data_IF_786536392318
#
_entry.id   IF_786536392318
#
_cell.length_a   1.000
_cell.length_b   1.000
_cell.length_c   1.000
_cell.angle_alpha   90.00
_cell.angle_beta   90.00
_cell.angle_gamma   90.00
#
_symmetry.space_group_name_H-M   'P 1'
#
loop_
_entity.id
_entity.type
_entity.pdbx_description
1 polymer ?
#
# COMPACT_ATOMS: atom_id res chain seq x y z
N UNK A 1 -16.68 -2.85 19.46
CA UNK A 1 -15.33 -3.29 19.02
C UNK A 1 -14.11 -2.62 19.01
N UNK A 2 -13.99 -1.15 18.74
CA UNK A 2 -13.24 -0.44 18.57
C UNK A 2 -12.42 0.03 20.24
N UNK A 3 -12.99 0.06 21.12
CA UNK A 3 -13.17 0.42 22.32
C UNK A 3 -12.18 -0.81 22.95
N UNK A 4 -12.55 -2.16 22.97
CA UNK A 4 -11.83 -3.51 23.22
C UNK A 4 -10.25 -3.40 22.10
N UNK A 5 -10.25 -2.88 20.90
CA UNK A 5 -9.24 -3.30 20.16
C UNK A 5 -8.10 -1.91 20.92
N UNK A 6 -8.86 -0.60 21.14
CA UNK A 6 -7.99 0.29 22.07
C UNK A 6 -7.49 -0.06 23.35
N UNK A 7 -8.04 -0.88 23.65
CA UNK A 7 -7.60 -1.25 25.36
C UNK A 7 -6.88 -2.33 24.95
N UNK A 8 -6.58 -3.12 23.64
CA UNK A 8 -5.72 -4.20 24.10
C UNK A 8 -4.32 -3.71 23.24
N UNK A 9 -4.18 -2.51 22.93
CA UNK A 9 -3.85 -1.69 21.54
C UNK A 9 -3.60 -0.81 21.19
N UNK A 10 -3.47 0.17 22.42
CA UNK A 10 -4.08 1.65 22.47
C UNK A 10 -2.80 2.48 22.03
N UNK A 11 -1.28 2.15 21.35
CA UNK A 11 -0.52 2.91 20.59
C UNK A 11 -1.26 2.73 19.52
N UNK A 12 -1.23 1.41 19.04
CA UNK A 12 -1.38 1.09 17.67
C UNK A 12 -2.96 1.06 17.10
N UNK A 13 -3.75 1.81 17.71
CA UNK A 13 -5.22 2.32 17.12
C UNK A 13 -5.46 2.52 15.88
N UNK A 14 -5.73 1.51 14.75
CA UNK A 14 -6.13 1.67 13.85
C UNK A 14 -7.16 0.90 13.40
N UNK A 15 -8.70 1.73 13.09
CA UNK A 15 -9.63 1.32 13.32
C UNK A 15 -10.08 0.99 11.75
N UNK A 16 -10.54 -0.38 11.37
CA UNK A 16 -12.00 -0.97 10.21
C UNK A 16 -12.61 0.19 10.73
N UNK A 17 -13.30 1.29 9.43
CA UNK A 17 -14.30 1.94 9.09
C UNK A 17 -15.41 1.42 8.37
N UNK A 18 -15.54 0.61 7.61
CA UNK A 18 -16.63 0.63 6.56
C UNK A 18 -16.73 -0.90 6.61
N UNK A 19 -17.20 -1.15 8.12
CA UNK A 19 -18.03 -2.56 8.50
C UNK A 19 -19.58 -2.56 7.64
N UNK A 20 -20.06 -1.57 8.60
CA UNK A 20 -21.60 -0.87 8.00
C UNK A 20 -21.74 0.21 7.19
N UNK A 21 -21.25 1.18 7.95
CA UNK A 21 -21.27 2.61 7.07
C UNK A 21 -20.31 3.38 7.40
N UNK A 22 -19.26 3.92 6.25
CA UNK A 22 -17.80 4.19 6.55
C UNK A 22 -17.96 6.16 7.58
N UNK A 23 -19.22 6.51 6.69
CA UNK A 23 -19.03 8.45 7.37
C UNK A 23 -19.61 8.61 8.56
N UNK A 24 -21.10 8.04 8.43
CA UNK A 24 -22.04 8.35 9.61
C UNK A 24 -21.67 7.37 10.84
N UNK A 25 -21.26 6.23 10.17
CA UNK A 25 -20.80 5.32 11.86
C UNK A 25 -19.38 5.07 12.12
N UNK A 26 -18.24 4.32 11.19
CA UNK A 26 -17.45 4.01 11.25
C UNK A 26 -16.19 4.96 11.65
N UNK A 27 -16.12 5.98 10.55
CA UNK A 27 -15.26 7.81 10.86
C UNK A 27 -15.72 8.33 12.63
N UNK A 28 -17.02 8.33 12.94
CA UNK A 28 -18.00 9.11 13.97
C UNK A 28 -17.27 7.98 15.35
N UNK A 29 -17.60 6.73 15.10
CA UNK A 29 -16.86 5.89 16.09
C UNK A 29 -15.50 6.34 16.56
N UNK A 30 -14.75 6.28 15.32
CA UNK A 30 -13.01 6.35 15.64
C UNK A 30 -12.97 7.08 16.20
N UNK A 31 -13.31 8.53 16.40
CA UNK A 31 -13.72 9.80 16.60
C UNK A 31 -13.77 9.70 18.17
N UNK A 32 -14.72 9.15 18.67
CA UNK A 32 -15.17 9.06 19.77
C UNK A 32 -14.19 8.29 20.68
N UNK A 33 -13.81 6.88 19.98
CA UNK A 33 -12.62 6.39 21.14
C UNK A 33 -11.26 7.03 20.79
N UNK A 34 -11.01 7.52 19.61
CA UNK A 34 -9.64 8.63 19.77
C UNK A 34 -9.31 9.62 20.80
N UNK A 35 -10.97 10.17 20.60
CA UNK A 35 -10.72 11.07 21.76
C UNK A 35 -10.76 10.45 22.96
N UNK A 36 -11.56 9.84 23.43
CA UNK A 36 -11.27 8.92 25.03
C UNK A 36 -10.14 8.30 25.06
N UNK A 37 -9.18 7.86 23.71
CA UNK A 37 -7.81 7.27 24.26
C UNK A 37 -6.73 9.09 24.74
N UNK A 38 -7.23 10.30 24.09
CA UNK A 38 -6.25 11.40 23.99
C UNK A 38 -6.66 11.44 25.67
N UNK A 39 -8.07 11.92 26.32
CA UNK A 39 -8.66 12.67 27.13
C UNK A 39 -8.16 11.98 28.33
N UNK A 40 -7.92 10.58 28.40
CA UNK A 40 -7.78 9.25 29.70
C UNK A 40 -6.32 9.32 29.76
N UNK A 41 -5.57 8.74 28.76
CA UNK A 41 -4.27 8.18 28.57
C UNK A 41 -3.50 8.77 27.92
N UNK A 42 -3.90 10.45 27.15
CA UNK A 42 -3.04 10.73 26.62
C UNK A 42 -2.35 10.27 25.33
N UNK A 43 -2.42 9.05 24.55
CA UNK A 43 -2.51 8.44 23.58
C UNK A 43 -2.74 8.82 22.34
N UNK A 44 -2.26 9.10 20.80
CA UNK A 44 -2.51 9.67 19.89
C UNK A 44 -3.16 8.43 19.31
N UNK A 45 -4.18 8.11 19.05
CA UNK A 45 -4.67 7.35 17.88
C UNK A 45 -3.81 7.37 16.56
N UNK A 46 -3.80 5.93 16.13
CA UNK A 46 -3.05 6.07 14.87
C UNK A 46 -3.77 6.72 13.12
N UNK A 47 -4.72 6.02 13.31
CA UNK A 47 -5.94 6.32 12.07
C UNK A 47 -7.04 5.19 11.65
N UNK A 48 -7.37 5.61 10.54
CA UNK A 48 -8.69 4.49 9.21
C UNK A 48 -8.15 3.57 8.90
N UNK A 49 -8.58 2.38 8.59
CA UNK A 49 -8.89 1.85 7.33
C UNK A 49 -9.62 1.69 6.85
N UNK A 50 -9.98 1.65 5.32
CA UNK A 50 -10.79 1.68 4.31
C UNK A 50 -10.25 0.46 3.57
N UNK A 51 -11.64 -0.23 3.15
CA UNK A 51 -11.17 -1.64 2.57
C UNK A 51 -12.27 -1.73 1.65
N UNK A 52 -13.63 -0.94 0.98
CA UNK A 52 -14.44 -0.80 0.47
C UNK A 52 -14.93 0.22 0.00
N UNK A 53 -15.75 0.69 -1.18
CA UNK A 53 -16.55 1.69 -1.95
C UNK A 53 -15.49 2.21 -2.63
N UNK A 54 -15.72 4.07 -2.73
CA UNK A 54 -15.04 4.91 -3.59
C UNK A 54 -13.46 5.01 -3.05
N UNK A 55 -12.83 4.53 -2.58
CA UNK A 55 -11.15 5.11 -1.58
C UNK A 55 -10.77 6.45 -1.87
N UNK A 56 -11.24 7.26 -2.98
CA UNK A 56 -10.58 8.21 -2.98
C UNK A 56 -11.54 9.16 -2.51
N UNK A 57 -12.87 9.45 -2.68
CA UNK A 57 -14.04 10.24 -2.45
C UNK A 57 -14.39 10.05 -0.65
N UNK A 58 -14.21 8.60 0.06
CA UNK A 58 -14.46 8.06 1.13
C UNK A 58 -13.23 9.08 2.01
N UNK A 59 -11.72 8.74 1.21
CA UNK A 59 -10.38 9.33 2.11
C UNK A 59 -11.16 10.77 2.13
N UNK A 60 -11.18 11.58 1.59
CA UNK A 60 -11.18 13.17 1.57
C UNK A 60 -12.72 13.46 2.49
N UNK A 61 -13.59 12.45 2.11
CA UNK A 61 -14.57 12.84 3.45
C UNK A 61 -14.39 12.59 5.08
N UNK A 62 -13.49 11.33 4.60
CA UNK A 62 -12.91 11.41 6.35
C UNK A 62 -12.05 12.54 6.79
N UNK A 63 -11.24 12.65 5.72
CA UNK A 63 -10.13 14.14 5.86
C UNK A 63 -11.15 15.32 6.57
N UNK A 64 -12.16 15.62 6.08
CA UNK A 64 -13.10 16.51 6.26
C UNK A 64 -13.29 16.43 7.46
N UNK A 65 -13.76 15.34 8.01
CA UNK A 65 -14.39 15.22 9.09
C UNK A 65 -14.01 15.11 10.53
N UNK A 66 -12.40 15.03 10.33
CA UNK A 66 -10.90 14.95 11.03
C UNK A 66 -10.91 16.17 10.99
N UNK A 67 -10.77 16.82 9.97
CA UNK A 67 -10.33 18.25 10.17
C UNK A 67 -11.48 19.07 11.10
N UNK A 68 -12.43 18.95 10.70
CA UNK A 68 -13.82 19.30 11.66
C UNK A 68 -13.37 19.30 12.93
N UNK A 69 -13.31 17.72 13.39
CA UNK A 69 -13.14 17.13 14.71
C UNK A 69 -11.81 18.16 15.18
N UNK A 70 -10.58 18.38 14.57
CA UNK A 70 -9.46 18.80 15.12
C UNK A 70 -9.83 19.97 15.41
N UNK A 71 -10.87 21.08 14.59
CA UNK A 71 -11.15 22.51 15.04
C UNK A 71 -12.18 22.58 16.02
N UNK A 72 -12.92 21.84 16.18
CA UNK A 72 -13.83 21.59 17.67
C UNK A 72 -13.10 21.01 18.68
N UNK A 73 -12.03 20.72 18.91
CA UNK A 73 -11.46 20.35 20.13
C UNK A 73 -10.10 20.70 20.25
N UNK A 74 -10.04 21.76 19.57
CA UNK A 74 -8.71 22.69 19.59
C UNK A 74 -8.06 23.05 21.17
N UNK A 75 -9.33 23.29 21.75
CA UNK A 75 -9.02 23.85 23.28
C UNK A 75 -8.18 22.69 24.33
N UNK A 76 -8.55 21.22 23.78
CA UNK A 76 -8.23 20.06 24.32
C UNK A 76 -7.09 19.33 23.82
N UNK A 77 -6.35 20.05 22.81
CA UNK A 77 -5.03 19.64 22.43
C UNK A 77 -5.83 18.20 20.94
N UNK A 78 -6.47 18.30 20.78
CA UNK A 78 -7.51 17.46 20.24
C UNK A 78 -6.42 17.04 18.32
N UNK A 79 -5.42 18.24 18.51
CA UNK A 79 -5.49 19.01 17.01
C UNK A 79 -4.42 17.80 16.20
N UNK A 80 -4.00 16.80 16.58
CA UNK A 80 -3.43 16.01 15.98
C UNK A 80 -3.88 15.03 15.21
N UNK A 81 -5.87 14.67 15.46
CA UNK A 81 -6.61 13.83 14.90
C UNK A 81 -6.56 14.42 13.18
N UNK A 82 -6.49 15.86 12.69
CA UNK A 82 -6.65 16.28 11.39
C UNK A 82 -5.60 15.28 10.66
N UNK A 83 -4.82 15.27 11.19
CA UNK A 83 -3.76 14.07 10.81
C UNK A 83 -3.70 12.74 10.89
N UNK A 84 -4.86 11.95 11.12
CA UNK A 84 -4.96 10.34 11.22
C UNK A 84 -4.57 9.80 10.09
N UNK A 85 -4.02 9.15 9.88
CA UNK A 85 -3.39 8.19 8.67
C UNK A 85 -4.92 7.65 8.20
N UNK A 86 -5.40 7.64 6.81
CA UNK A 86 -5.88 6.92 6.59
C UNK A 86 -5.11 6.07 5.47
N UNK A 87 -5.38 4.36 5.20
CA UNK A 87 -5.02 3.57 5.06
C UNK A 87 -6.04 2.69 4.09
N UNK A 88 -5.53 2.39 2.84
CA UNK A 88 -6.39 1.93 2.03
C UNK A 88 -5.89 0.56 1.71
N UNK A 89 -6.95 -0.67 1.62
CA UNK A 89 -6.97 -2.16 1.57
C UNK A 89 -8.26 -2.09 0.48
N UNK A 90 -7.78 -2.89 -0.65
CA UNK A 90 -9.15 -3.78 -1.22
C UNK A 90 -8.72 -3.58 -2.66
N UNK A 91 -8.37 -4.87 -3.40
CA UNK A 91 -7.33 -5.14 -4.45
C UNK A 91 -7.39 -4.32 -5.61
N UNK A 92 -6.14 -3.13 -4.68
CA UNK A 92 -5.31 -2.51 -5.86
C UNK A 92 -4.13 -3.18 -6.29
N UNK A 93 -4.12 -2.96 -7.31
CA UNK A 93 -3.53 -3.51 -8.61
C UNK A 93 -2.65 -1.97 -8.96
N UNK A 94 -1.72 -1.80 -10.19
CA UNK A 94 -1.05 -1.08 -10.61
C UNK A 94 -1.98 0.38 -11.17
N UNK A 95 -3.16 0.36 -12.28
CA UNK A 95 -4.01 0.51 -12.64
C UNK A 95 -5.02 1.13 -11.77
N UNK A 96 -4.93 1.15 -10.30
CA UNK A 96 -6.13 1.12 -9.44
C UNK A 96 -5.12 2.38 -8.74
N UNK A 97 -3.67 2.08 -8.35
CA UNK A 97 -3.03 3.31 -8.17
C UNK A 97 -2.51 4.42 -8.93
N UNK A 98 -2.31 4.56 -10.05
CA UNK A 98 -2.37 5.17 -11.09
C UNK A 98 -3.60 6.28 -10.69
N UNK A 99 -5.04 5.39 -11.83
CA UNK A 99 -5.99 6.15 -11.29
C UNK A 99 -6.47 6.80 -10.14
N UNK A 100 -5.96 6.06 -9.03
CA UNK A 100 -5.88 7.03 -7.23
C UNK A 100 -5.26 8.43 -7.41
N UNK A 101 -3.57 8.25 -7.73
CA UNK A 101 -2.91 9.03 -7.85
C UNK A 101 -3.22 10.30 -8.46
N UNK A 102 -3.87 10.04 -10.11
CA UNK A 102 -4.58 11.12 -11.41
C UNK A 102 -5.97 11.58 -10.54
N UNK A 103 -6.26 11.65 -9.75
CA UNK A 103 -7.37 12.17 -8.73
C UNK A 103 -7.45 12.89 -6.76
N UNK A 104 -7.85 13.77 -6.72
CA UNK A 104 -7.61 13.85 -5.66
C UNK A 104 -8.22 13.02 -4.71
N UNK A 105 -6.84 12.63 -3.76
CA UNK A 105 -7.83 11.80 -2.30
C UNK A 105 -6.60 12.26 -1.34
N UNK A 106 -7.32 11.16 -0.22
CA UNK A 106 -6.09 11.76 1.00
C UNK A 106 -5.74 10.95 2.12
N UNK A 107 -5.16 9.29 0.95
CA UNK A 107 -5.02 8.11 1.44
C UNK A 107 -3.32 8.53 1.47
N UNK A 108 -3.01 7.75 2.98
CA UNK A 108 -1.67 8.04 3.41
C UNK A 108 -0.85 6.64 2.85
N UNK A 109 -1.15 5.64 2.83
CA UNK A 109 -0.85 4.84 2.89
C UNK A 109 -1.80 3.24 1.98
N UNK A 110 -1.90 2.52 1.07
CA UNK A 110 -1.57 1.33 0.74
C UNK A 110 -1.28 0.08 0.74
N UNK A 111 -2.37 -0.90 1.06
CA UNK A 111 -2.28 -2.12 1.51
C UNK A 111 -2.43 -2.77 0.35
N UNK A 112 -1.62 -3.68 -0.53
CA UNK A 112 -1.32 -4.05 -1.62
C UNK A 112 -1.23 -5.74 -1.37
N UNK A 113 -2.29 -6.73 -1.36
CA UNK A 113 -2.07 -8.05 -1.20
C UNK A 113 -1.99 -8.77 -2.31
N UNK A 114 -3.00 -9.62 -2.74
CA UNK A 114 -3.15 -10.84 -3.90
C UNK A 114 -2.14 -10.12 -4.99
N UNK A 115 -2.37 -9.17 -5.55
CA UNK A 115 -1.81 -8.42 -7.07
C UNK A 115 -0.62 -8.38 -6.98
N UNK A 116 -0.05 -8.20 -5.65
CA UNK A 116 1.77 -7.62 -5.65
C UNK A 116 2.51 -9.31 -5.22
N UNK A 117 1.68 -10.30 -4.20
CA UNK A 117 1.76 -11.69 -3.99
C UNK A 117 2.09 -12.66 -5.10
N UNK A 118 1.04 -12.60 -5.57
CA UNK A 118 0.89 -13.59 -6.90
C UNK A 118 1.30 -13.26 -8.36
N UNK A 119 1.68 -11.60 -8.46
CA UNK A 119 2.00 -11.33 -9.89
C UNK A 119 1.23 -11.43 -10.79
N UNK A 120 -0.21 -11.01 -10.44
CA UNK A 120 -1.62 -11.50 -10.83
C UNK A 120 -1.22 -11.46 -12.55
N UNK A 121 -0.90 -10.33 -13.02
CA UNK A 121 -0.90 -10.26 -14.38
C UNK A 121 0.27 -10.94 -15.50
N UNK A 122 1.26 -11.99 -14.49
CA UNK A 122 2.31 -12.61 -14.87
C UNK A 122 2.68 -13.01 -13.29
N UNK A 123 2.50 -14.60 -13.43
CA UNK A 123 2.66 -15.25 -12.17
C UNK A 123 3.98 -16.04 -12.29
N UNK A 124 3.96 -15.76 -13.50
CA UNK A 124 5.31 -16.88 -13.89
C UNK A 124 6.75 -15.94 -14.36
N UNK A 125 7.65 -16.11 -13.97
CA UNK A 125 8.89 -15.31 -14.39
C UNK A 125 9.26 -15.97 -16.02
N UNK A 126 9.25 -17.25 -16.61
CA UNK A 126 9.52 -17.96 -17.62
C UNK A 126 11.52 -18.48 -17.89
N UNK A 127 11.60 -17.70 -16.27
CA UNK A 127 13.75 -18.97 -16.48
C UNK A 127 14.11 -19.63 -16.61
N UNK A 128 15.18 -19.98 -17.41
CA UNK A 128 15.41 -21.15 -18.22
C UNK A 128 17.17 -21.18 -17.33
N UNK A 129 17.64 -22.81 -17.08
CA UNK A 129 19.11 -22.73 -16.53
C UNK A 129 19.07 -23.50 -17.68
N UNK A 130 20.46 -23.30 -18.71
CA UNK A 130 20.93 -23.94 -19.82
C UNK A 130 22.61 -24.01 -19.43
N UNK A 131 23.36 -25.39 -19.87
CA UNK A 131 24.74 -25.50 -19.87
C UNK A 131 24.94 -25.03 -21.32
N UNK A 132 26.08 -24.06 -21.03
CA UNK A 132 26.95 -23.09 -22.15
C UNK A 132 28.25 -23.40 -22.21
N UNK A 133 28.80 -24.71 -21.93
CA UNK A 133 29.97 -24.69 -21.95
C UNK A 133 30.10 -25.78 -21.07
N UNK A 134 31.25 -26.87 -21.46
CA UNK A 134 31.54 -28.12 -20.88
C UNK A 134 33.38 -28.45 -21.11
N UNK A 135 34.17 -28.15 -20.44
CA UNK A 135 35.59 -28.83 -20.58
C UNK A 135 35.88 -27.75 -21.35
N UNK A 136 35.78 -26.51 -21.67
CA UNK A 136 36.16 -25.39 -22.43
C UNK A 136 35.38 -25.65 -23.89
N UNK A 137 34.66 -26.51 -24.23
CA UNK A 137 33.36 -26.53 -25.16
C UNK A 137 32.49 -25.89 -24.69
N UNK A 138 32.26 -24.65 -25.67
CA UNK A 138 30.89 -23.81 -25.82
C UNK A 138 29.87 -25.00 -26.13
N UNK A 139 28.35 -24.76 -25.50
CA UNK A 139 27.29 -25.68 -25.75
C UNK A 139 26.35 -24.80 -26.42
N UNK A 140 25.51 -25.20 -27.56
CA UNK A 140 24.18 -24.33 -27.58
C UNK A 140 23.08 -25.47 -28.24
N UNK A 141 22.05 -25.00 -27.57
CA UNK A 141 21.04 -25.16 -27.88
C UNK A 141 19.78 -24.91 -28.70
N UNK A 142 20.27 -26.10 -30.12
CA UNK A 142 19.10 -25.39 -31.19
C UNK A 142 17.28 -25.56 -30.86
N UNK A 143 16.91 -25.16 -31.26
CA UNK A 143 15.07 -24.78 -31.21
C UNK A 143 14.97 -24.30 -32.83
N UNK A 144 13.80 -24.80 -32.76
CA UNK A 144 12.65 -24.17 -34.42
C UNK A 144 12.74 -23.00 -34.37
N UNK A 145 12.57 -22.46 -32.96
CA UNK A 145 12.41 -21.09 -32.51
C UNK A 145 13.64 -20.52 -32.64
N UNK A 146 14.21 -19.61 -33.49
CA UNK A 146 15.71 -18.92 -33.22
C UNK A 146 15.89 -17.90 -32.35
N UNK A 147 14.71 -17.39 -31.63
CA UNK A 147 15.04 -16.31 -30.51
C UNK A 147 14.87 -17.32 -28.93
N UNK A 148 14.63 -18.28 -28.50
CA UNK A 148 14.89 -19.46 -28.31
C UNK A 148 16.76 -19.77 -28.12
N UNK A 149 17.25 -19.85 -29.05
CA UNK A 149 18.34 -20.45 -29.10
C UNK A 149 19.76 -19.66 -28.20
N UNK A 150 20.04 -20.71 -27.14
CA UNK A 150 21.23 -20.51 -26.02
C UNK A 150 22.21 -19.72 -26.69
N UNK A 151 23.03 -18.72 -26.11
CA UNK A 151 24.06 -17.92 -26.54
C UNK A 151 25.34 -18.82 -25.89
N UNK A 152 26.29 -19.60 -26.54
CA UNK A 152 26.74 -20.93 -25.85
C UNK A 152 28.54 -19.69 -24.77
N UNK A 153 29.25 -20.86 -24.51
CA UNK A 153 30.46 -19.91 -23.95
C UNK A 153 30.08 -19.28 -22.48
N UNK A 154 30.53 -19.47 -21.61
CA UNK A 154 30.90 -18.47 -20.29
C UNK A 154 30.87 -16.97 -20.88
N UNK A 155 29.83 -16.22 -20.25
CA UNK A 155 29.44 -14.75 -20.40
C UNK A 155 29.68 -13.74 -19.06
N UNK A 156 30.11 -12.34 -19.81
CA UNK A 156 30.46 -11.79 -18.75
C UNK A 156 29.17 -10.66 -19.21
N UNK A 157 28.74 -10.02 -18.44
CA UNK A 157 27.48 -9.06 -18.21
C UNK A 157 27.66 -7.76 -17.80
N UNK A 158 28.26 -6.56 -19.16
CA UNK A 158 28.30 -5.62 -18.37
C UNK A 158 27.02 -4.66 -18.48
N UNK A 159 27.06 -3.33 -17.79
CA UNK A 159 26.07 -2.58 -17.87
C UNK A 159 26.63 -0.92 -18.07
N UNK A 160 26.24 -0.84 -19.54
CA UNK A 160 27.22 0.58 -19.95
C UNK A 160 26.17 2.16 -19.50
N UNK A 161 26.89 2.84 -19.05
CA UNK A 161 26.41 3.88 -18.46
C UNK A 161 26.82 5.22 -20.02
N UNK A 162 26.11 6.11 -20.38
CA UNK A 162 26.42 7.50 -20.95
C UNK A 162 27.53 8.53 -19.72
N UNK A 163 27.60 9.16 -20.87
CA UNK A 163 28.43 10.18 -20.16
C UNK A 163 27.59 11.27 -18.69
N UNK A 164 26.18 11.15 -18.89
CA UNK A 164 25.49 11.58 -18.40
C UNK A 164 25.01 10.75 -16.48
N UNK A 165 25.58 9.60 -16.60
CA UNK A 165 25.85 8.46 -15.57
C UNK A 165 24.59 7.79 -15.91
N UNK A 166 23.70 8.17 -17.05
CA UNK A 166 22.61 7.33 -17.13
C UNK A 166 22.62 6.09 -17.95
N UNK A 167 21.75 4.99 -17.54
CA UNK A 167 22.27 3.60 -17.88
C UNK A 167 21.06 3.21 -19.57
#
# INVERSE_FOLDING_TARGET
>A
AFIRYAQAFPTNFLALVDTYETILSGVPNYLSVALGLWRFAQIQAVGIRLDSGDLAYLSMRAREVFSTAADAFANEGFQFIAGSRIVASNDINEAVLLSLHDQPHSIDSFGIGTNLVTCQAQPALGMVYKLVELNGQPRMKLSQDFEKQGVPSRKAVYRLYGQDDMA
#
